data_IF_131949031558
#
_entry.id   IF_131949031558
#
_cell.length_a   1.000
_cell.length_b   1.000
_cell.length_c   1.000
_cell.angle_alpha   90.00
_cell.angle_beta   90.00
_cell.angle_gamma   90.00
#
_symmetry.space_group_name_H-M   'P 1'
#
loop_
_entity.id
_entity.type
_entity.pdbx_description
1 polymer ?
#
# COMPACT_ATOMS: atom_id res chain seq x y z
N UNK A 1 12.06 1.87 10.27
CA UNK A 1 11.16 1.72 11.75
C UNK A 1 10.04 2.15 11.94
N UNK A 2 9.47 3.12 11.37
CA UNK A 2 8.19 3.75 11.69
C UNK A 2 7.37 2.52 11.15
N UNK A 3 7.67 2.02 9.87
CA UNK A 3 6.63 1.01 9.32
C UNK A 3 6.32 -0.33 10.34
N UNK A 4 7.37 -0.41 11.24
CA UNK A 4 7.36 -1.47 11.99
C UNK A 4 6.63 -1.41 13.19
N UNK A 5 6.66 -0.10 13.52
CA UNK A 5 5.52 0.55 14.42
C UNK A 5 4.25 0.63 14.13
N UNK A 6 4.23 0.84 12.86
CA UNK A 6 2.81 0.90 12.08
C UNK A 6 2.00 -0.51 12.46
N UNK A 7 3.07 -1.13 11.97
CA UNK A 7 2.89 -2.72 11.99
C UNK A 7 2.29 -3.44 13.64
N UNK A 8 3.34 -2.84 14.31
CA UNK A 8 2.86 -3.35 15.97
C UNK A 8 1.50 -2.98 16.49
N UNK A 9 1.30 -1.53 15.66
CA UNK A 9 -0.25 -0.94 16.16
C UNK A 9 -1.31 -1.87 15.59
N UNK A 10 -0.84 -2.34 14.08
CA UNK A 10 -1.95 -2.58 13.45
C UNK A 10 -2.41 -4.40 14.16
N UNK A 11 -1.52 -5.11 14.58
CA UNK A 11 -1.69 -6.52 15.22
C UNK A 11 -2.40 -6.11 16.84
N UNK A 12 -2.04 -4.88 17.43
CA UNK A 12 -2.93 -4.60 18.38
C UNK A 12 -4.20 -3.55 18.16
N UNK A 13 -4.43 -3.91 16.82
CA UNK A 13 -6.02 -3.30 16.49
C UNK A 13 -6.28 -1.94 16.45
N UNK A 14 -5.44 -1.31 16.40
CA UNK A 14 -5.38 0.21 16.80
C UNK A 14 -5.06 0.98 15.41
N UNK A 15 -5.75 0.66 14.37
CA UNK A 15 -5.60 1.27 13.23
C UNK A 15 -5.47 2.62 13.08
N UNK A 16 -5.90 3.18 13.71
CA UNK A 16 -5.79 5.18 13.57
C UNK A 16 -4.28 5.13 13.89
N UNK A 17 -3.76 4.83 15.02
CA UNK A 17 -1.96 4.72 15.10
C UNK A 17 -1.40 4.30 13.84
N UNK A 18 -1.58 2.35 13.52
CA UNK A 18 -1.06 2.26 12.70
C UNK A 18 -1.25 2.90 11.06
N UNK A 19 -2.11 3.71 10.63
CA UNK A 19 -2.23 4.75 9.98
C UNK A 19 -1.59 5.85 9.85
N UNK A 20 -0.99 6.58 11.18
CA UNK A 20 -0.71 7.94 11.18
C UNK A 20 1.11 6.94 10.80
N UNK A 21 1.23 6.21 11.66
CA UNK A 21 2.87 5.71 11.62
C UNK A 21 3.15 4.98 9.79
N UNK A 22 2.29 5.00 8.94
CA UNK A 22 2.54 4.37 7.79
C UNK A 22 2.54 5.94 6.73
N UNK A 23 1.29 6.52 7.35
CA UNK A 23 1.53 8.04 6.49
C UNK A 23 3.24 8.58 6.57
N UNK A 24 3.19 8.60 8.06
CA UNK A 24 4.80 9.21 7.99
C UNK A 24 5.97 8.54 7.68
N UNK A 25 5.87 7.23 7.24
CA UNK A 25 6.81 6.06 6.40
C UNK A 25 6.56 7.11 5.50
N UNK A 26 5.64 6.95 4.46
CA UNK A 26 5.12 7.18 3.14
C UNK A 26 5.97 8.93 3.21
N UNK A 27 5.51 9.97 3.39
CA UNK A 27 6.01 11.10 3.98
C UNK A 27 7.78 11.13 3.75
N UNK A 28 8.07 9.79 4.72
CA UNK A 28 9.72 10.33 4.52
C UNK A 28 10.38 9.44 3.34
N UNK A 29 9.60 8.20 3.19
CA UNK A 29 10.24 8.01 1.46
C UNK A 29 9.73 8.81 0.26
N UNK A 30 8.55 9.65 0.39
CA UNK A 30 8.54 10.82 -0.39
C UNK A 30 9.89 11.94 -0.87
N UNK A 31 10.14 11.97 0.76
CA UNK A 31 11.18 13.14 0.81
C UNK A 31 12.79 12.26 0.21
N UNK A 32 12.69 10.91 0.22
CA UNK A 32 14.23 10.79 -0.05
C UNK A 32 13.73 9.86 -1.91
N UNK A 33 12.70 9.61 -2.54
CA UNK A 33 12.33 9.85 -3.75
C UNK A 33 12.51 8.02 -3.29
N UNK A 34 12.25 7.29 -2.24
CA UNK A 34 12.78 5.72 -1.93
C UNK A 34 11.05 4.91 -2.80
N UNK A 35 10.67 5.00 -3.58
CA UNK A 35 9.55 4.18 -4.83
C UNK A 35 9.40 3.33 -3.77
N UNK A 36 10.45 2.10 -3.52
CA UNK A 36 10.40 0.81 -2.75
C UNK A 36 9.51 1.19 -1.66
N UNK A 37 10.07 2.42 -0.87
CA UNK A 37 9.61 2.18 0.49
C UNK A 37 7.95 3.10 0.55
N UNK A 38 7.53 4.22 -0.78
CA UNK A 38 6.51 4.09 -1.29
C UNK A 38 5.36 3.06 -1.34
N UNK A 39 5.68 2.39 -2.12
CA UNK A 39 4.91 1.32 -2.62
C UNK A 39 4.75 0.54 -1.57
N UNK A 40 5.86 0.39 -0.26
CA UNK A 40 5.63 -0.57 0.74
C UNK A 40 4.66 0.09 1.47
N UNK A 41 4.86 1.30 1.69
CA UNK A 41 3.76 2.16 2.93
C UNK A 41 1.79 2.03 2.46
N UNK A 42 2.04 2.04 1.37
CA UNK A 42 0.78 2.59 0.47
C UNK A 42 0.29 1.72 0.46
N UNK A 43 1.17 -0.52 0.27
CA UNK A 43 0.67 -1.27 0.65
C UNK A 43 0.00 -1.50 1.78
N UNK A 44 0.66 -0.84 3.05
CA UNK A 44 0.43 -0.95 4.44
C UNK A 44 -0.82 -0.47 4.83
N UNK A 45 -1.29 1.32 3.98
CA UNK A 45 -2.63 1.50 4.26
C UNK A 45 -3.80 0.93 3.85
N UNK A 46 -3.53 0.01 2.81
CA UNK A 46 -4.43 -0.39 1.77
C UNK A 46 -4.69 -1.56 2.52
N UNK A 47 -4.32 -2.01 3.11
CA UNK A 47 -4.09 -3.39 4.30
C UNK A 47 -5.18 -2.84 5.84
N UNK A 48 -4.72 -1.77 6.12
CA UNK A 48 -5.80 -1.38 7.34
C UNK A 48 -6.90 -0.94 6.72
N UNK A 49 -7.43 -0.13 5.94
CA UNK A 49 -8.73 0.10 5.43
C UNK A 49 -9.41 -1.10 4.79
N UNK A 50 -8.44 -1.84 4.30
CA UNK A 50 -9.52 -3.22 4.46
C UNK A 50 -9.64 -4.34 5.40
N UNK A 51 -8.94 -3.95 6.27
CA UNK A 51 -9.50 -4.77 7.77
C UNK A 51 -10.44 -4.06 8.65
N UNK A 52 -10.28 -2.56 7.79
CA UNK A 52 -11.43 -1.72 8.82
C UNK A 52 -12.67 -1.88 8.37
N UNK A 53 -13.19 -2.64 6.75
CA UNK A 53 -13.78 -2.91 5.59
C UNK A 53 -14.83 -1.18 5.47
N UNK A 54 -13.23 -0.51 5.07
CA UNK A 54 -13.34 1.14 4.13
C UNK A 54 -12.61 0.41 3.09
N UNK A 55 -13.49 0.18 1.98
CA UNK A 55 -13.13 -0.27 1.40
C UNK A 55 -12.76 0.83 -0.54
N UNK A 56 -13.81 2.24 0.12
CA UNK A 56 -13.49 3.05 -0.40
C UNK A 56 -12.40 3.68 -0.74
N UNK A 57 -12.34 4.00 0.83
CA UNK A 57 -10.78 4.67 1.20
C UNK A 57 -9.42 3.58 0.73
N UNK A 58 -9.82 2.12 0.95
CA UNK A 58 -8.45 1.56 0.15
C UNK A 58 -8.62 2.07 -1.05
N UNK A 59 -9.47 1.19 -2.12
CA UNK A 59 -9.50 2.25 -3.65
C UNK A 59 -8.76 3.62 -3.87
N UNK A 60 -9.38 4.63 -3.26
CA UNK A 60 -8.51 6.17 -3.22
C UNK A 60 -7.11 5.83 -3.12
N UNK A 61 -6.75 5.27 -1.84
CA UNK A 61 -4.89 5.27 -1.99
C UNK A 61 -4.43 3.74 -2.66
N UNK A 62 -4.98 3.40 -3.21
CA UNK A 62 -4.76 1.85 -4.16
C UNK A 62 -4.44 2.92 -5.29
N UNK A 63 -5.46 3.96 -5.93
CA UNK A 63 -5.16 4.96 -6.80
C UNK A 63 -3.66 5.99 -6.76
N UNK A 64 -3.79 6.29 -5.86
CA UNK A 64 -2.64 6.96 -5.56
C UNK A 64 -1.27 6.48 -5.25
N UNK A 65 -1.29 4.72 -4.85
CA UNK A 65 -0.10 4.75 -5.15
C UNK A 65 -0.04 4.46 -6.54
N UNK A 66 -0.55 3.71 -7.69
CA UNK A 66 -0.25 3.97 -8.65
C UNK A 66 -0.31 4.90 -9.35
N UNK A 67 -0.29 5.91 -9.47
CA UNK A 67 -0.33 7.09 -9.76
C UNK A 67 1.56 8.01 -9.01
N UNK A 68 1.65 7.49 -7.92
CA UNK A 68 3.18 7.81 -7.38
C UNK A 68 4.51 6.94 -8.08
N UNK A 69 3.68 5.45 -7.38
CA UNK A 69 4.95 4.41 -8.14
C UNK A 69 4.13 3.50 -9.07
N UNK A 70 4.28 4.01 -10.20
CA UNK A 70 4.08 3.04 -11.70
C UNK A 70 4.62 2.23 -11.90
N UNK A 71 6.08 1.99 -11.83
CA UNK A 71 6.86 0.71 -12.07
C UNK A 71 7.54 -0.27 -10.78
N UNK A 72 6.31 -0.06 -9.90
CA UNK A 72 7.08 -1.07 -8.85
C UNK A 72 6.13 -2.66 -9.09
N UNK A 73 5.33 -2.25 -9.70
CA UNK A 73 4.49 -3.87 -9.96
C UNK A 73 5.05 -4.93 -10.92
N UNK A 74 6.13 -4.21 -11.83
CA UNK A 74 6.88 -5.32 -12.68
C UNK A 74 7.71 -6.01 -12.21
N UNK A 75 7.99 -5.75 -10.88
CA UNK A 75 9.61 -6.68 -10.40
C UNK A 75 9.20 -7.83 -8.86
N UNK A 76 7.92 -8.18 -8.91
CA UNK A 76 8.39 -9.89 -8.33
C UNK A 76 8.68 -10.34 -9.52
N UNK A 77 10.20 -10.79 -10.38
CA UNK A 77 10.40 -11.65 -11.39
C UNK A 77 10.07 -12.85 -10.02
N UNK A 78 8.94 -13.82 -10.68
CA UNK A 78 8.77 -15.15 -10.17
C UNK A 78 7.55 -15.40 -9.87
N UNK A 79 6.42 -16.20 -10.53
CA UNK A 79 5.50 -16.60 -10.55
C UNK A 79 3.73 -16.23 -10.57
N UNK A 80 3.69 -14.40 -10.54
CA UNK A 80 2.49 -14.21 -11.08
C UNK A 80 2.22 -13.69 -12.06
N UNK A 81 2.74 -13.63 -13.28
CA UNK A 81 2.36 -13.40 -14.31
C UNK A 81 0.77 -13.66 -14.98
N UNK A 82 0.25 -14.42 -13.97
CA UNK A 82 -0.89 -15.15 -14.38
C UNK A 82 -2.18 -14.05 -14.20
N UNK A 83 -2.14 -13.26 -12.83
CA UNK A 83 -3.37 -12.23 -11.91
C UNK A 83 -3.46 -11.60 -12.67
N UNK A 84 -2.44 -10.23 -13.46
CA UNK A 84 -3.08 -9.66 -14.03
C UNK A 84 -4.02 -9.29 -15.88
N UNK A 85 -3.95 -10.48 -16.02
CA UNK A 85 -4.95 -11.28 -16.90
C UNK A 85 -6.38 -11.10 -17.11
N UNK A 86 -6.59 -11.27 -15.41
CA UNK A 86 -7.76 -11.57 -14.79
C UNK A 86 -8.68 -10.04 -14.63
N UNK A 87 -7.72 -9.14 -13.93
CA UNK A 87 -8.72 -7.89 -13.70
C UNK A 87 -8.71 -6.98 -15.05
N UNK A 88 -8.07 -7.18 -15.77
CA UNK A 88 -7.96 -6.29 -17.36
C UNK A 88 -9.44 -6.98 -18.26
N UNK A 89 -9.72 -7.85 -18.17
CA UNK A 89 -10.97 -8.75 -18.94
C UNK A 89 -12.16 -8.13 -17.79
N UNK A 90 -12.28 -7.26 -17.29
CA UNK A 90 -13.76 -7.21 -16.31
C UNK A 90 -13.68 -5.80 -16.85
N UNK A 91 -13.34 -4.82 -17.43
CA UNK A 91 -13.54 -3.56 -18.17
C UNK A 91 -13.75 -3.26 -19.78
N UNK A 92 -14.14 -4.60 -20.35
CA UNK A 92 -15.06 -4.62 -21.25
C UNK A 92 -15.98 -5.42 -21.62
#
# INVERSE_FOLDING_TARGET
MLRNLGHCYRKLSQYGKAEQYFDLALELAKTNEDLEQMAMSYCDLISIYGSLGEFDRSIEVGKKRLANCPRICSNNRTSHQRMLRICLCLSL
#
